data_IF_784650880783
#
_entry.id   IF_784650880783
#
_cell.length_a   1.000
_cell.length_b   1.000
_cell.length_c   1.000
_cell.angle_alpha   90.00
_cell.angle_beta   90.00
_cell.angle_gamma   90.00
#
_symmetry.space_group_name_H-M   'P 1'
#
loop_
_entity.id
_entity.type
_entity.pdbx_description
1 polymer ?
#
# COMPACT_ATOMS: atom_id res chain seq x y z
N UNK A 1 -30.90 -17.29 -7.87
CA UNK A 1 -29.31 -17.44 -7.76
C UNK A 1 -28.88 -16.04 -7.54
N UNK A 2 -27.72 -16.44 -6.72
CA UNK A 2 -26.79 -15.47 -6.51
C UNK A 2 -25.69 -15.75 -6.77
N UNK A 3 -24.93 -14.91 -7.75
CA UNK A 3 -23.36 -15.66 -8.14
C UNK A 3 -22.65 -15.02 -7.52
N UNK A 4 -21.83 -15.05 -6.22
CA UNK A 4 -20.85 -14.71 -5.81
C UNK A 4 -19.54 -14.71 -6.22
N UNK A 5 -18.42 -13.65 -6.42
CA UNK A 5 -17.28 -13.57 -6.53
C UNK A 5 -16.21 -12.97 -5.32
N UNK A 6 -15.47 -13.46 -5.37
CA UNK A 6 -14.37 -13.11 -4.33
C UNK A 6 -13.00 -13.26 -5.16
N UNK A 7 -11.90 -11.81 -4.91
CA UNK A 7 -10.60 -12.17 -5.57
C UNK A 7 -10.01 -11.42 -4.51
N UNK A 8 -8.83 -12.08 -3.73
CA UNK A 8 -7.86 -11.27 -2.73
C UNK A 8 -6.84 -11.59 -3.43
N UNK A 9 -6.09 -10.44 -3.23
CA UNK A 9 -4.40 -10.49 -4.09
C UNK A 9 -3.45 -9.71 -2.66
N UNK A 10 -2.64 -10.15 -2.24
CA UNK A 10 -1.34 -9.57 -1.54
C UNK A 10 -0.65 -9.62 -2.35
N UNK A 11 0.03 -8.21 -2.39
CA UNK A 11 1.52 -7.86 -2.69
C UNK A 11 2.89 -7.34 -2.15
N UNK A 12 4.06 -7.61 -2.02
CA UNK A 12 4.77 -6.88 -1.42
C UNK A 12 5.40 -5.84 -2.83
N UNK A 13 6.03 -4.58 -2.27
CA UNK A 13 5.89 -3.47 -3.75
C UNK A 13 7.02 -2.84 -2.49
N UNK A 14 8.66 -3.52 -3.12
CA UNK A 14 10.07 -2.48 -2.82
C UNK A 14 9.57 -1.15 -3.17
N UNK A 15 9.81 -0.15 -1.96
CA UNK A 15 9.85 1.14 -2.12
C UNK A 15 11.29 1.02 -1.83
N UNK A 16 12.08 1.65 -2.69
CA UNK A 16 13.42 2.98 -2.43
C UNK A 16 13.21 3.98 -1.85
N UNK A 17 14.17 4.39 -0.91
CA UNK A 17 14.03 5.18 0.03
C UNK A 17 14.61 6.36 -0.91
N UNK A 18 13.23 7.15 -0.93
CA UNK A 18 13.58 8.43 -1.71
C UNK A 18 13.17 9.96 -0.16
N UNK A 19 13.33 10.89 -0.66
CA UNK A 19 13.27 12.12 0.15
C UNK A 19 11.85 11.86 0.99
N UNK A 20 10.97 11.53 0.93
CA UNK A 20 9.70 11.32 1.71
C UNK A 20 9.60 9.61 2.33
N UNK A 21 9.58 9.84 3.86
CA UNK A 21 9.26 8.39 4.03
C UNK A 21 8.26 8.00 3.80
N UNK A 22 7.90 6.62 3.12
CA UNK A 22 6.57 6.10 3.01
C UNK A 22 5.79 6.11 3.92
N UNK A 23 5.98 5.78 5.21
CA UNK A 23 4.89 6.44 6.31
C UNK A 23 4.03 7.26 6.16
N UNK A 24 4.77 8.53 5.82
CA UNK A 24 4.13 9.91 5.46
C UNK A 24 3.72 9.88 4.65
N UNK A 25 3.96 9.09 3.56
CA UNK A 25 3.12 8.77 1.98
C UNK A 25 1.57 8.47 2.52
N UNK A 26 1.85 7.46 3.16
CA UNK A 26 0.93 6.78 3.52
C UNK A 26 -0.25 7.73 4.61
N UNK A 27 -0.02 8.52 5.20
CA UNK A 27 -0.65 9.69 5.94
C UNK A 27 -1.05 10.75 5.02
N UNK A 28 -1.12 10.69 3.44
CA UNK A 28 -1.77 11.74 2.61
C UNK A 28 -2.75 10.63 2.00
N UNK A 29 -4.25 10.49 2.13
CA UNK A 29 -5.17 10.14 1.78
C UNK A 29 -5.08 10.29 0.13
N UNK A 30 -5.13 11.53 0.05
CA UNK A 30 -5.35 12.42 -1.20
C UNK A 30 -4.77 11.53 -2.39
N UNK A 31 -2.92 11.83 -2.11
CA UNK A 31 -1.97 11.28 -2.69
C UNK A 31 -2.42 9.59 -3.42
N UNK A 32 -2.86 8.95 -1.89
CA UNK A 32 -3.01 7.36 -2.59
C UNK A 32 -4.34 7.12 -3.28
N UNK A 33 -5.49 7.93 -3.16
CA UNK A 33 -6.58 7.94 -3.86
C UNK A 33 -6.31 8.40 -5.36
N UNK A 34 -5.37 9.13 -5.54
CA UNK A 34 -4.90 9.60 -6.91
C UNK A 34 -4.24 8.67 -7.44
N UNK A 35 -3.63 7.97 -6.97
CA UNK A 35 -2.32 7.17 -7.16
C UNK A 35 -3.59 5.82 -7.62
N UNK A 36 -4.87 5.23 -7.35
CA UNK A 36 -5.49 4.50 -7.85
C UNK A 36 -6.83 4.35 -8.94
N UNK A 37 -6.63 5.70 -9.79
CA UNK A 37 -7.46 6.08 -10.88
C UNK A 37 -6.84 7.26 -11.74
N UNK A 38 -7.22 7.53 -12.92
CA UNK A 38 -6.82 8.60 -13.45
C UNK A 38 -7.03 10.16 -12.85
N UNK A 39 -6.33 11.15 -12.39
CA UNK A 39 -6.52 12.51 -11.86
C UNK A 39 -7.68 13.09 -12.10
N UNK A 40 -8.00 12.98 -13.31
CA UNK A 40 -9.59 13.56 -13.46
C UNK A 40 -11.01 12.92 -13.11
N UNK A 41 -11.30 11.46 -12.57
CA UNK A 41 -11.57 10.79 -11.42
C UNK A 41 -12.19 10.50 -10.54
N UNK A 42 -11.04 11.51 -9.85
CA UNK A 42 -11.11 11.76 -8.19
C UNK A 42 -12.19 12.93 -7.84
N UNK A 43 -13.43 12.86 -6.56
CA UNK A 43 -14.14 13.85 -6.12
C UNK A 43 -13.88 13.69 -5.21
N UNK A 44 -13.23 14.30 -4.08
CA UNK A 44 -13.25 14.39 -2.48
C UNK A 44 -14.25 15.02 -2.07
N UNK A 45 -15.00 14.12 -1.16
CA UNK A 45 -16.51 14.46 -0.53
C UNK A 45 -16.58 14.72 0.78
N UNK A 46 -15.57 14.47 1.44
CA UNK A 46 -14.99 14.51 2.87
C UNK A 46 -13.61 13.87 2.97
N UNK A 47 -13.53 14.06 4.59
CA UNK A 47 -11.71 14.25 4.63
C UNK A 47 -11.32 12.78 4.37
N UNK A 48 -12.30 11.79 4.95
CA UNK A 48 -12.31 10.46 4.64
C UNK A 48 -12.85 9.93 3.42
N UNK A 49 -13.74 10.68 2.80
CA UNK A 49 -15.09 10.10 1.61
C UNK A 49 -14.40 10.68 0.29
N UNK A 50 -14.41 9.88 -0.58
CA UNK A 50 -13.82 9.82 -1.73
C UNK A 50 -14.90 9.29 -2.78
N UNK A 51 -15.18 9.77 -3.95
CA UNK A 51 -15.56 9.48 -5.25
C UNK A 51 -14.87 9.30 -6.17
N UNK A 52 -14.48 8.12 -6.60
CA UNK A 52 -13.88 7.41 -7.77
C UNK A 52 -14.60 7.09 -9.19
N UNK A 53 -14.67 7.80 -10.15
CA UNK A 53 -14.94 7.55 -11.60
C UNK A 53 -13.92 6.47 -11.82
N UNK A 54 -13.96 4.95 -11.80
CA UNK A 54 -13.13 3.89 -12.53
C UNK A 54 -13.28 3.81 -14.33
N UNK A 55 -11.89 3.27 -14.43
CA UNK A 55 -11.99 2.73 -15.82
C UNK A 55 -13.08 2.15 -16.81
N UNK A 56 -13.43 2.79 -17.90
CA UNK A 56 -14.74 1.85 -18.44
C UNK A 56 -14.47 0.42 -18.83
N UNK A 57 -15.57 -0.47 -18.35
CA UNK A 57 -14.90 -1.99 -17.97
C UNK A 57 -15.97 -2.70 -19.15
N UNK A 58 -15.31 -3.16 -20.19
CA UNK A 58 -16.07 -3.82 -21.12
C UNK A 58 -16.52 -5.63 -20.68
N UNK A 59 -17.81 -6.13 -20.50
CA UNK A 59 -17.58 -7.62 -20.74
C UNK A 59 -18.85 -7.85 -21.01
N UNK A 60 -18.92 -9.24 -21.82
CA UNK A 60 -19.87 -9.53 -22.62
C UNK A 60 -20.83 -8.92 -23.09
N UNK A 61 -20.43 -7.61 -23.90
CA UNK A 61 -21.14 -6.55 -25.06
C UNK A 61 -21.47 -5.45 -24.49
N UNK A 62 -21.75 -5.21 -22.53
CA UNK A 62 -22.16 -4.51 -21.97
C UNK A 62 -20.79 -3.55 -21.94
N UNK A 63 -20.98 -2.27 -21.86
CA UNK A 63 -20.05 -1.80 -21.23
C UNK A 63 -20.50 -0.36 -20.37
N UNK A 64 -19.69 -0.59 -19.12
CA UNK A 64 -20.39 0.64 -18.41
C UNK A 64 -19.12 0.97 -17.45
N UNK A 65 -19.37 1.76 -16.35
CA UNK A 65 -18.51 2.84 -15.95
C UNK A 65 -18.55 2.44 -14.59
N UNK A 66 -18.08 2.02 -13.56
CA UNK A 66 -17.95 1.95 -12.31
C UNK A 66 -17.56 3.42 -11.56
N UNK A 67 -18.63 3.71 -10.87
CA UNK A 67 -18.21 5.26 -9.85
C UNK A 67 -18.66 4.56 -8.36
N UNK A 68 -16.89 4.70 -7.67
CA UNK A 68 -16.87 3.89 -6.33
C UNK A 68 -17.40 5.14 -5.41
N UNK A 69 -18.29 5.30 -4.45
CA UNK A 69 -17.68 5.61 -3.15
C UNK A 69 -16.83 5.00 -2.05
N UNK A 70 -15.55 5.51 -1.65
CA UNK A 70 -14.88 4.72 -0.98
C UNK A 70 -14.35 5.84 0.25
N UNK A 71 -14.38 5.26 1.59
CA UNK A 71 -13.93 5.53 2.44
C UNK A 71 -12.37 4.99 2.73
N UNK A 72 -11.35 6.62 2.62
CA UNK A 72 -9.77 6.04 3.26
C UNK A 72 -9.49 6.51 4.31
N UNK A 73 -9.18 6.08 5.46
CA UNK A 73 -8.62 6.21 6.06
C UNK A 73 -7.20 5.53 7.12
N UNK A 74 -6.52 6.65 7.85
CA UNK A 74 -5.70 5.83 8.53
C UNK A 74 -5.61 5.00 9.89
N UNK A 75 -5.44 4.08 9.86
CA UNK A 75 -6.05 3.48 11.41
C UNK A 75 -4.81 3.50 12.51
N UNK A 76 -3.60 3.37 11.88
CA UNK A 76 -2.59 3.87 12.86
C UNK A 76 -1.31 4.18 11.78
N UNK A 77 0.12 5.08 12.09
CA UNK A 77 1.01 5.38 11.84
C UNK A 77 1.63 4.14 10.76
N UNK A 78 1.53 4.51 9.11
CA UNK A 78 2.20 4.07 8.50
C UNK A 78 1.47 2.91 7.65
N UNK A 79 -0.41 2.79 8.32
CA UNK A 79 -1.55 1.80 7.65
C UNK A 79 -2.44 2.63 7.34
N UNK A 80 -3.02 2.41 5.98
CA UNK A 80 -3.99 2.78 5.09
C UNK A 80 -4.83 1.79 4.90
N UNK A 81 -6.13 2.12 4.98
CA UNK A 81 -7.45 1.66 4.82
C UNK A 81 -8.03 1.94 3.80
N UNK A 82 -8.94 1.08 2.47
CA UNK A 82 -9.30 1.44 1.56
C UNK A 82 -10.57 0.35 1.66
N UNK A 83 -11.99 1.24 1.81
CA UNK A 83 -13.37 0.47 2.08
C UNK A 83 -14.23 1.25 1.23
N UNK A 84 -15.10 0.31 -0.05
CA UNK A 84 -16.11 0.85 -0.38
C UNK A 84 -16.81 1.13 0.46
N UNK A 85 -18.43 1.74 0.08
CA UNK A 85 -19.17 2.38 0.79
C UNK A 85 -20.36 1.82 -0.20
N UNK A 86 -20.08 2.44 -1.57
CA UNK A 86 -21.21 2.22 -2.36
C UNK A 86 -20.63 2.21 -3.99
N UNK A 87 -20.76 1.35 -4.58
CA UNK A 87 -20.40 1.00 -6.22
C UNK A 87 -21.72 1.42 -7.24
N UNK A 88 -21.84 2.25 -8.06
CA UNK A 88 -22.75 2.18 -9.16
C UNK A 88 -22.33 2.20 -10.46
N UNK A 89 -22.79 1.17 -11.44
CA UNK A 89 -22.70 1.19 -12.95
C UNK A 89 -23.25 2.37 -13.70
N UNK A 90 -22.47 3.14 -14.39
CA UNK A 90 -23.14 4.00 -14.87
C UNK A 90 -23.23 3.30 -16.84
N UNK A 91 -24.66 3.47 -17.50
CA UNK A 91 -24.71 2.74 -18.52
C UNK A 91 -25.32 1.54 -18.10
N UNK A 92 -25.27 0.97 -16.93
CA UNK A 92 -26.34 -0.61 -16.83
C UNK A 92 -26.88 -0.16 -15.22
N UNK A 93 -27.61 0.75 -15.53
CA UNK A 93 -28.43 0.89 -14.50
C UNK A 93 -29.24 -0.07 -13.95
N UNK A 94 -30.03 -0.66 -14.55
CA UNK A 94 -30.58 -1.56 -14.08
C UNK A 94 -29.90 -2.94 -13.28
N UNK A 95 -28.65 -3.46 -13.47
CA UNK A 95 -27.98 -4.00 -12.41
C UNK A 95 -27.63 -3.44 -11.17
N UNK A 96 -28.07 -1.76 -10.97
CA UNK A 96 -27.19 -1.29 -9.41
C UNK A 96 -28.40 -1.77 -8.84
N UNK A 97 -29.18 -2.46 -8.88
CA UNK A 97 -30.25 -2.82 -7.95
C UNK A 97 -29.95 -4.68 -7.50
N UNK A 98 -29.06 -5.12 -8.39
CA UNK A 98 -29.02 -6.47 -8.07
C UNK A 98 -26.60 -6.65 -8.20
N UNK A 99 -26.54 -5.97 -8.40
CA UNK A 99 -25.14 -5.75 -8.39
C UNK A 99 -24.68 -5.23 -6.73
N UNK A 100 -23.42 -5.68 -6.58
CA UNK A 100 -23.08 -5.40 -5.23
C UNK A 100 -21.07 -5.29 -5.33
N UNK A 101 -20.50 -4.14 -5.33
CA UNK A 101 -19.40 -4.55 -5.40
C UNK A 101 -18.34 -3.83 -3.59
N UNK A 102 -17.90 -4.97 -3.18
CA UNK A 102 -17.13 -4.55 -2.12
C UNK A 102 -15.84 -4.66 -2.38
N UNK A 103 -14.95 -3.77 -1.83
CA UNK A 103 -13.77 -3.15 -2.29
C UNK A 103 -13.12 -2.92 -1.05
N UNK A 104 -12.00 -4.07 -0.61
CA UNK A 104 -11.19 -3.53 0.88
C UNK A 104 -9.55 -3.74 0.43
N UNK A 105 -9.40 -2.26 1.30
CA UNK A 105 -7.58 -2.98 0.35
C UNK A 105 -7.06 -2.20 1.87
N UNK A 106 -5.69 -2.53 2.17
CA UNK A 106 -5.09 -2.46 3.73
C UNK A 106 -3.14 -1.99 2.66
N UNK A 107 -2.91 -0.98 3.25
CA UNK A 107 -1.70 -0.59 2.43
C UNK A 107 -1.04 -0.77 4.21
N UNK A 108 0.48 -0.88 4.39
CA UNK A 108 1.26 -1.24 5.30
C UNK A 108 2.10 -0.86 5.27
N UNK A 109 2.93 -0.35 5.49
CA UNK A 109 4.89 -0.39 5.76
C UNK A 109 5.27 -1.08 6.51
N UNK A 110 6.50 -1.54 5.65
CA UNK A 110 7.42 -2.28 6.37
C UNK A 110 8.62 -2.31 6.00
N UNK A 111 9.22 -2.00 7.11
CA UNK A 111 10.65 -2.03 6.85
C UNK A 111 11.47 -3.73 6.55
N UNK A 112 11.61 -3.64 5.01
CA UNK A 112 12.33 -4.89 4.85
C UNK A 112 13.18 -5.13 5.43
N UNK A 113 13.67 -5.84 6.38
CA UNK A 113 14.81 -6.31 7.23
C UNK A 113 15.75 -6.84 6.04
N UNK A 114 16.71 -5.55 5.67
CA UNK A 114 17.65 -6.02 4.70
C UNK A 114 18.80 -7.37 4.90
N UNK A 115 19.10 -8.31 4.36
CA UNK A 115 19.94 -9.52 3.83
C UNK A 115 20.93 -8.95 4.92
N UNK A 116 21.77 -7.57 4.04
CA UNK A 116 22.95 -7.32 4.70
C UNK A 116 22.90 -6.65 6.02
N UNK A 117 21.87 -6.23 6.34
CA UNK A 117 21.77 -6.27 8.43
C UNK A 117 21.37 -7.62 9.01
N UNK A 118 21.29 -8.37 8.40
CA UNK A 118 21.15 -9.72 9.13
C UNK A 118 22.15 -10.43 8.99
N UNK A 119 23.39 -10.41 7.58
CA UNK A 119 24.25 -10.94 7.74
C UNK A 119 25.41 -10.02 8.66
N UNK A 120 25.82 -8.87 8.24
CA UNK A 120 26.33 -8.16 9.35
C UNK A 120 26.03 -8.00 10.65
N UNK A 121 25.09 -8.89 11.38
CA UNK A 121 24.73 -9.27 13.03
C UNK A 121 25.08 -10.14 13.11
N UNK A 122 25.07 -11.24 12.25
CA UNK A 122 25.48 -12.63 12.03
C UNK A 122 27.43 -12.74 12.15
N UNK A 123 27.69 -12.02 11.14
CA UNK A 123 29.11 -11.80 11.38
C UNK A 123 29.89 -10.93 12.73
N UNK A 124 29.20 -9.92 12.84
CA UNK A 124 29.49 -9.42 14.23
C UNK A 124 29.22 -10.21 14.91
N UNK A 125 28.44 -11.11 15.74
CA UNK A 125 28.42 -12.28 16.45
C UNK A 125 29.74 -13.15 16.30
N UNK A 126 30.12 -13.01 15.16
CA UNK A 126 31.92 -14.90 14.93
C UNK A 126 32.08 -13.96 15.17
N UNK A 127 32.94 -12.36 15.17
CA UNK A 127 33.78 -11.79 16.37
C UNK A 127 34.06 -11.54 17.03
N UNK A 128 32.94 -12.14 17.97
CA UNK A 128 33.09 -11.86 19.32
C UNK A 128 34.09 -12.94 20.34
N UNK A 129 34.39 -13.79 19.87
CA UNK A 129 34.94 -15.16 19.74
C UNK A 129 35.89 -15.45 19.67
N UNK A 130 37.18 -14.37 19.26
CA UNK A 130 38.32 -14.92 18.98
C UNK A 130 39.65 -13.24 19.33
N UNK A 131 40.17 -13.95 20.79
CA UNK A 131 40.76 -13.16 21.04
C UNK A 131 41.27 -13.96 22.33
N UNK A 132 42.59 -14.42 22.35
CA UNK A 132 44.16 -13.85 22.14
C UNK A 132 44.60 -14.77 21.20
N UNK A 133 45.53 -13.68 19.98
CA UNK A 133 47.55 -13.85 20.54
C UNK A 133 47.89 -12.79 19.92
N UNK A 134 48.51 -12.00 20.88
CA UNK A 134 49.48 -10.53 20.21
C UNK A 134 50.07 -10.19 18.83
N UNK A 135 49.74 -9.29 18.18
CA UNK A 135 50.86 -8.96 17.04
C UNK A 135 50.56 -8.12 16.47
N UNK A 136 51.28 -6.89 16.70
CA UNK A 136 50.87 -5.80 15.61
C UNK A 136 49.88 -4.55 14.54
N UNK A 137 49.84 -3.45 15.68
CA UNK A 137 48.94 -2.72 15.08
C UNK A 137 48.41 -1.98 14.09
N UNK A 138 46.84 -1.54 14.42
CA UNK A 138 46.67 -0.80 13.24
C UNK A 138 45.45 -0.16 13.79
N UNK A 139 45.21 0.89 13.55
CA UNK A 139 44.26 2.27 14.24
C UNK A 139 42.95 1.79 14.20
N UNK A 140 41.94 1.73 14.67
CA UNK A 140 40.66 1.83 15.03
C UNK A 140 40.43 3.24 15.12
N UNK A 141 40.09 3.68 14.10
CA UNK A 141 38.65 4.54 13.79
C UNK A 141 37.53 4.83 15.07
N UNK A 142 37.73 6.40 15.42
CA UNK A 142 36.39 6.61 16.14
C UNK A 142 35.27 6.61 15.99
N UNK A 143 34.38 5.95 16.48
CA UNK A 143 32.81 5.81 16.90
C UNK A 143 32.39 7.51 17.02
N UNK A 144 31.80 8.18 16.26
CA UNK A 144 31.29 9.66 16.62
C UNK A 144 29.98 9.01 17.38
N UNK A 145 29.74 9.76 18.35
CA UNK A 145 28.23 9.32 19.62
C UNK A 145 27.30 10.27 18.46
#
# INVERSE_FOLDING_TARGET
>A
MQNQFTASQTVEIAVQEAGLPIEQYLSAPDRIVAGLTDPGGVEQLGPEEFRLRLRPLHFLSLRFVPVALLRVYNPAPGELCIESQDCQLLGAEGFNQRFQLQLRGRLRSERARSLAGAIARALARRCCWAKPICGFGLICPPRSI
#
